data_IF_160939933475
#
_entry.id   IF_160939933475
#
_cell.length_a   1.000
_cell.length_b   1.000
_cell.length_c   1.000
_cell.angle_alpha   90.00
_cell.angle_beta   90.00
_cell.angle_gamma   90.00
#
_symmetry.space_group_name_H-M   'P 1'
#
loop_
_entity.id
_entity.type
_entity.pdbx_description
1 polymer ?
#
# COMPACT_ATOMS: atom_id res chain seq x y z
N UNK A 1 -12.24 27.22 -9.73
CA UNK A 1 -11.46 26.02 -9.49
C UNK A 1 -10.42 25.38 -8.86
N UNK A 2 -10.17 24.15 -8.77
CA UNK A 2 -9.65 23.13 -7.88
C UNK A 2 -8.06 24.05 -7.98
N UNK A 3 -7.36 23.75 -6.84
CA UNK A 3 -6.14 24.27 -6.29
C UNK A 3 -5.00 23.99 -6.91
N UNK A 4 -5.05 23.08 -7.74
CA UNK A 4 -3.37 22.26 -8.06
C UNK A 4 -3.49 22.77 -9.42
N UNK A 5 -2.66 22.74 -10.26
CA UNK A 5 -2.34 22.71 -11.88
C UNK A 5 -1.53 21.26 -12.34
N UNK A 6 -2.26 20.03 -11.85
CA UNK A 6 -2.29 18.93 -12.40
C UNK A 6 -3.66 18.58 -12.35
N UNK A 7 -4.51 19.06 -13.40
CA UNK A 7 -6.03 18.97 -13.99
C UNK A 7 -6.53 17.67 -13.77
N UNK A 8 -5.81 16.11 -13.82
CA UNK A 8 -6.43 15.33 -13.91
C UNK A 8 -6.91 14.70 -11.86
N UNK A 9 -5.16 15.17 -11.34
CA UNK A 9 -5.25 14.87 -10.24
C UNK A 9 -6.32 15.88 -9.00
N UNK A 10 -6.73 17.09 -9.96
CA UNK A 10 -7.50 18.45 -9.54
C UNK A 10 -8.93 17.80 -9.68
N UNK A 11 -8.97 16.97 -10.67
CA UNK A 11 -10.29 16.32 -11.11
C UNK A 11 -10.68 15.28 -9.96
N UNK A 12 -9.80 14.16 -9.94
CA UNK A 12 -9.86 12.98 -9.01
C UNK A 12 -10.28 13.86 -7.74
N UNK A 13 -9.24 14.16 -7.34
CA UNK A 13 -9.25 14.67 -5.66
C UNK A 13 -10.28 16.02 -5.46
N UNK A 14 -10.31 17.28 -6.04
CA UNK A 14 -11.22 18.38 -6.08
C UNK A 14 -12.68 17.58 -5.96
N UNK A 15 -12.80 17.01 -7.34
CA UNK A 15 -14.37 17.35 -8.17
C UNK A 15 -14.51 15.40 -8.20
N UNK A 16 -13.78 14.89 -7.89
CA UNK A 16 -14.09 13.32 -7.96
C UNK A 16 -13.71 12.41 -6.89
N UNK A 17 -13.45 13.28 -6.03
CA UNK A 17 -12.35 12.55 -4.47
C UNK A 17 -13.56 11.38 -4.36
N UNK A 18 -15.05 11.82 -4.34
CA UNK A 18 -16.06 10.30 -3.70
C UNK A 18 -15.12 8.98 -4.47
N UNK A 19 -14.96 9.33 -5.88
CA UNK A 19 -14.48 8.30 -6.70
C UNK A 19 -13.47 7.40 -5.89
N UNK A 20 -12.65 8.08 -5.87
CA UNK A 20 -10.87 7.57 -5.00
C UNK A 20 -11.40 7.11 -4.26
N UNK A 21 -11.95 7.87 -3.45
CA UNK A 21 -13.28 7.30 -1.89
C UNK A 21 -13.82 5.82 -1.82
N UNK A 22 -14.32 5.59 -2.74
CA UNK A 22 -15.03 4.58 -3.15
C UNK A 22 -14.40 3.48 -3.62
N UNK A 23 -13.35 4.06 -4.70
CA UNK A 23 -11.91 2.87 -4.95
C UNK A 23 -10.97 2.50 -3.62
N UNK A 24 -10.57 2.75 -2.53
CA UNK A 24 -10.39 2.58 -1.55
C UNK A 24 -10.86 1.71 -0.52
N UNK A 25 -12.16 1.52 -0.63
CA UNK A 25 -12.93 1.00 -0.10
C UNK A 25 -13.43 -0.40 -0.31
N UNK A 26 -13.48 -0.18 -1.54
CA UNK A 26 -13.94 -1.51 -2.41
C UNK A 26 -12.38 -2.52 -2.37
N UNK A 27 -11.19 -1.49 -2.61
CA UNK A 27 -9.80 -2.34 -1.98
C UNK A 27 -9.92 -2.71 -0.98
N UNK A 28 -10.37 -2.01 0.08
CA UNK A 28 -10.00 -2.41 1.87
C UNK A 28 -10.70 -3.89 2.00
N UNK A 29 -12.53 -3.68 1.65
CA UNK A 29 -13.36 -4.99 1.47
C UNK A 29 -12.94 -6.09 0.92
N UNK A 30 -12.34 -5.87 -0.24
CA UNK A 30 -11.59 -7.00 -1.18
C UNK A 30 -10.64 -7.90 -0.16
N UNK A 31 -9.17 -6.68 0.36
CA UNK A 31 -8.33 -7.32 1.09
C UNK A 31 -8.90 -8.10 2.24
N UNK A 32 -9.87 -7.47 3.03
CA UNK A 32 -10.23 -8.03 4.64
C UNK A 32 -11.17 -9.30 3.52
N UNK A 33 -11.60 -9.39 2.56
CA UNK A 33 -12.30 -10.87 2.46
C UNK A 33 -11.62 -11.45 2.16
N UNK A 34 -10.69 -11.31 1.31
CA UNK A 34 -9.46 -12.56 0.85
C UNK A 34 -8.99 -12.88 1.87
N UNK A 35 -8.75 -11.85 2.86
CA UNK A 35 -7.92 -12.62 4.41
C UNK A 35 -8.95 -13.59 5.45
N UNK A 36 -10.23 -13.47 5.00
CA UNK A 36 -11.13 -14.29 6.06
C UNK A 36 -11.30 -15.63 5.21
N UNK A 37 -11.30 -15.59 3.83
CA UNK A 37 -11.20 -16.98 2.82
C UNK A 37 -10.09 -17.61 3.68
N UNK A 38 -9.00 -16.58 3.24
CA UNK A 38 -7.67 -17.47 3.13
C UNK A 38 -7.40 -18.51 4.51
N UNK A 39 -7.99 -17.65 5.96
CA UNK A 39 -7.84 -18.29 6.79
C UNK A 39 -9.14 -19.40 7.01
N UNK A 40 -10.15 -19.61 6.48
CA UNK A 40 -10.92 -20.52 6.80
C UNK A 40 -10.72 -21.65 5.45
N UNK A 41 -10.00 -21.51 4.78
CA UNK A 41 -9.43 -22.60 3.64
C UNK A 41 -7.97 -22.81 4.11
N UNK A 42 -8.22 -24.39 4.47
CA UNK A 42 -7.30 -25.68 4.85
C UNK A 42 -6.54 -25.79 2.99
N UNK A 43 -5.74 -25.25 2.67
CA UNK A 43 -4.60 -25.51 1.75
C UNK A 43 -3.75 -26.25 1.76
N UNK A 44 -3.80 -27.47 1.38
CA UNK A 44 -2.63 -28.01 1.05
C UNK A 44 -1.50 -28.12 -0.20
N UNK A 45 -0.56 -27.17 0.04
CA UNK A 45 0.60 -27.34 -1.45
C UNK A 45 0.90 -28.71 -1.85
N UNK A 46 0.74 -29.09 -3.30
CA UNK A 46 1.43 -30.07 -3.69
C UNK A 46 2.74 -30.40 -3.20
N UNK A 47 3.27 -31.44 -2.58
CA UNK A 47 4.77 -32.08 -2.54
C UNK A 47 5.92 -31.54 -3.34
N UNK A 48 5.46 -31.57 -4.79
CA UNK A 48 6.11 -31.59 -6.18
C UNK A 48 4.95 -30.75 -7.18
N UNK A 49 5.75 -30.80 -8.19
CA UNK A 49 5.43 -29.71 -9.63
C UNK A 49 4.31 -31.02 -10.13
N UNK A 50 3.58 -30.90 -11.13
CA UNK A 50 2.92 -32.26 -12.39
C UNK A 50 3.98 -33.06 -12.60
N UNK A 51 5.22 -32.77 -13.00
CA UNK A 51 6.08 -34.05 -13.37
C UNK A 51 6.49 -34.43 -12.05
N UNK A 52 6.04 -34.67 -10.77
CA UNK A 52 6.73 -35.27 -9.76
C UNK A 52 8.41 -35.06 -9.45
N UNK A 53 8.63 -33.62 -9.70
CA UNK A 53 9.97 -32.95 -9.20
C UNK A 53 9.60 -32.51 -8.22
N UNK A 54 10.34 -32.56 -6.86
CA UNK A 54 10.31 -31.76 -5.86
C UNK A 54 11.14 -30.05 -5.99
N UNK A 55 10.11 -29.33 -5.14
CA UNK A 55 10.31 -27.80 -5.44
C UNK A 55 11.56 -28.13 -4.94
N UNK A 56 12.57 -26.43 -5.84
CA UNK A 56 14.46 -26.28 -5.41
C UNK A 56 14.23 -25.57 -3.90
N UNK A 57 15.45 -26.51 -2.91
CA UNK A 57 15.41 -26.53 -1.71
C UNK A 57 15.83 -24.78 -1.61
N UNK A 58 16.90 -23.96 -2.55
CA UNK A 58 16.74 -22.83 -3.01
C UNK A 58 16.13 -21.93 -3.44
N UNK A 59 14.79 -21.53 -2.70
CA UNK A 59 13.95 -20.52 -2.66
C UNK A 59 14.22 -19.16 -3.19
N UNK A 60 15.44 -18.09 -2.50
CA UNK A 60 16.08 -17.04 -2.66
C UNK A 60 16.89 -17.07 -3.49
N UNK A 61 17.67 -16.87 -4.53
CA UNK A 61 18.69 -16.54 -5.05
C UNK A 61 19.40 -15.39 -4.66
N UNK A 62 20.70 -15.63 -4.35
CA UNK A 62 21.33 -14.76 -4.02
C UNK A 62 21.14 -12.84 -4.71
N UNK A 63 21.23 -13.28 -5.99
CA UNK A 63 21.25 -12.01 -6.83
C UNK A 63 20.14 -11.20 -6.67
N UNK A 64 18.84 -11.98 -6.72
CA UNK A 64 17.60 -11.48 -6.22
C UNK A 64 17.51 -10.39 -4.90
N UNK A 65 18.33 -10.74 -3.77
CA UNK A 65 18.16 -10.80 -2.79
C UNK A 65 18.80 -9.34 -2.80
N UNK A 66 20.26 -9.50 -3.11
CA UNK A 66 21.04 -7.94 -3.70
C UNK A 66 20.29 -7.06 -4.01
N UNK A 67 19.90 -7.42 -5.76
CA UNK A 67 19.42 -6.29 -6.26
C UNK A 67 18.38 -5.81 -5.69
N UNK A 68 17.12 -6.73 -5.19
CA UNK A 68 16.02 -6.38 -4.30
C UNK A 68 16.05 -5.41 -3.17
N UNK A 69 17.23 -5.86 -2.30
CA UNK A 69 17.56 -4.50 -1.02
C UNK A 69 18.17 -3.20 -1.74
N UNK A 70 18.80 -3.07 -2.49
CA UNK A 70 19.56 -1.51 -3.52
C UNK A 70 18.16 -1.16 -4.36
N UNK A 71 16.84 -1.65 -4.37
CA UNK A 71 16.25 -1.23 -5.72
C UNK A 71 15.45 -0.73 -4.39
N UNK A 72 15.09 -1.47 -3.14
CA UNK A 72 13.93 -0.42 -2.23
C UNK A 72 14.16 0.68 -1.41
N UNK A 73 15.37 1.69 -1.26
CA UNK A 73 15.67 3.15 -0.91
C UNK A 73 14.89 3.38 -2.24
N UNK A 74 15.61 2.95 -3.11
CA UNK A 74 15.02 4.16 -4.27
C UNK A 74 13.98 4.02 -4.76
N UNK A 75 12.68 2.88 -4.67
CA UNK A 75 11.98 3.13 -4.80
C UNK A 75 10.87 3.68 -3.96
N UNK A 76 11.20 3.66 -2.61
CA UNK A 76 10.46 4.39 -1.58
C UNK A 76 10.57 5.51 -2.29
N UNK A 77 12.15 6.22 -2.52
CA UNK A 77 12.52 7.83 -2.25
C UNK A 77 11.30 8.48 -4.28
N UNK A 78 11.30 7.26 -4.65
CA UNK A 78 10.37 7.69 -5.76
C UNK A 78 8.98 7.91 -5.60
N UNK A 79 7.98 6.42 -4.55
CA UNK A 79 7.03 6.64 -4.37
C UNK A 79 6.69 8.07 -3.56
N UNK A 80 7.87 8.15 -2.30
CA UNK A 80 7.58 9.61 -1.99
C UNK A 80 7.56 10.99 -2.89
N UNK A 81 8.58 10.94 -3.92
CA UNK A 81 8.47 11.88 -4.52
C UNK A 81 6.74 11.80 -5.08
N UNK A 82 6.73 10.64 -5.87
CA UNK A 82 5.11 10.94 -6.56
C UNK A 82 4.21 11.83 -5.60
N UNK A 83 3.90 11.31 -4.69
CA UNK A 83 3.60 11.75 -3.59
C UNK A 83 3.33 12.77 -3.49
N UNK A 84 4.44 13.11 -3.14
CA UNK A 84 4.61 14.64 -2.66
C UNK A 84 4.13 15.76 -3.92
N UNK A 85 4.34 15.34 -5.05
CA UNK A 85 4.30 15.76 -6.38
C UNK A 85 3.04 16.07 -6.86
N UNK A 86 2.05 14.58 -6.51
CA UNK A 86 0.67 14.17 -7.06
C UNK A 86 -0.53 15.52 -7.33
N UNK A 87 -0.20 16.50 -6.26
CA UNK A 87 -1.22 17.65 -6.16
C UNK A 87 -0.88 18.48 -7.59
N UNK A 88 0.03 18.52 -7.73
CA UNK A 88 0.61 19.38 -8.68
C UNK A 88 0.71 19.08 -10.19
N UNK A 89 1.33 17.27 -10.24
CA UNK A 89 1.68 17.18 -11.26
C UNK A 89 1.15 15.80 -11.47
N UNK A 90 1.22 14.73 -12.35
CA UNK A 90 0.59 13.43 -12.37
C UNK A 90 1.45 12.36 -11.12
N UNK A 91 0.60 12.11 -10.48
CA UNK A 91 0.76 11.31 -9.35
C UNK A 91 -0.25 11.10 -8.16
N UNK A 92 0.27 11.28 -6.81
CA UNK A 92 -0.87 10.89 -6.27
C UNK A 92 -1.00 9.63 -5.00
N UNK A 93 -1.45 9.75 -4.10
CA UNK A 93 -1.36 8.52 -3.10
C UNK A 93 -1.89 7.61 -3.44
N UNK A 94 -2.63 6.86 -4.29
CA UNK A 94 -2.84 5.62 -4.97
C UNK A 94 -1.43 5.04 -5.40
N UNK A 95 -1.15 5.94 -6.90
CA UNK A 95 0.13 5.47 -7.12
C UNK A 95 1.37 5.32 -6.55
N UNK A 96 1.32 6.56 -5.50
CA UNK A 96 2.95 6.32 -4.58
C UNK A 96 2.70 4.61 -3.53
N UNK A 97 1.30 4.23 -3.53
CA UNK A 97 1.13 3.01 -2.57
C UNK A 97 1.32 2.21 -3.19
N UNK A 98 0.66 2.12 -4.27
CA UNK A 98 1.05 0.51 -5.04
C UNK A 98 2.74 0.49 -5.68
N UNK A 99 3.64 1.87 -5.80
CA UNK A 99 4.86 1.73 -5.90
C UNK A 99 5.61 1.02 -4.57
N UNK A 100 5.30 1.81 -3.42
CA UNK A 100 5.73 1.10 -2.55
C UNK A 100 5.41 0.00 -2.18
N UNK A 101 3.74 -0.72 -2.07
CA UNK A 101 3.48 -2.10 -2.06
C UNK A 101 4.50 -2.54 -2.94
N UNK A 102 4.57 -2.70 -4.18
CA UNK A 102 5.34 -3.49 -5.16
C UNK A 102 7.02 -3.66 -4.66
N UNK A 103 7.40 -2.55 -4.15
CA UNK A 103 8.87 -2.55 -3.84
C UNK A 103 8.81 -3.61 -2.23
N UNK A 104 7.80 -3.44 -1.45
CA UNK A 104 8.00 -4.56 -0.42
C UNK A 104 7.38 -5.75 -0.89
N UNK A 105 6.73 -6.17 -1.67
CA UNK A 105 5.97 -7.46 -2.22
C UNK A 105 7.60 -7.72 -2.56
N UNK A 106 8.20 -7.04 -3.72
CA UNK A 106 9.60 -7.68 -4.29
C UNK A 106 10.59 -8.39 -3.09
N UNK A 107 10.62 -7.68 -1.92
CA UNK A 107 11.41 -7.97 -0.14
C UNK A 107 10.57 -9.25 -0.31
N UNK A 108 9.62 -9.78 0.05
CA UNK A 108 8.41 -10.76 0.23
C UNK A 108 9.17 -11.75 -0.96
N UNK A 109 9.26 -11.66 -2.61
CA UNK A 109 9.85 -12.59 -3.02
C UNK A 109 11.27 -13.17 -2.68
N UNK A 110 12.19 -11.70 -2.67
CA UNK A 110 13.75 -12.14 -2.61
C UNK A 110 13.64 -13.05 -1.26
N UNK A 111 13.42 -12.81 -0.19
CA UNK A 111 13.96 -12.81 1.16
C UNK A 111 12.57 -14.14 2.08
N UNK A 112 11.73 -14.01 1.71
CA UNK A 112 10.48 -14.94 2.08
C UNK A 112 9.85 -13.79 3.50
N UNK A 113 8.80 -14.54 3.87
CA UNK A 113 8.08 -13.95 5.05
C UNK A 113 8.34 -13.66 6.16
N UNK A 114 9.44 -14.65 6.21
CA UNK A 114 10.28 -14.79 8.22
C UNK A 114 11.15 -13.53 7.98
N UNK A 115 11.79 -13.36 6.93
CA UNK A 115 12.51 -12.12 7.13
C UNK A 115 12.23 -10.85 7.29
N UNK A 116 10.75 -10.78 6.55
CA UNK A 116 9.70 -9.53 6.64
C UNK A 116 9.28 -9.18 7.79
N UNK A 117 8.30 -10.18 8.21
CA UNK A 117 7.23 -9.92 9.46
C UNK A 117 8.74 -9.27 10.88
N UNK A 118 9.83 -9.11 11.08
CA UNK A 118 10.31 -8.79 12.15
C UNK A 118 10.52 -7.43 11.98
N UNK A 119 11.00 -6.78 10.40
CA UNK A 119 11.54 -5.87 9.57
C UNK A 119 9.72 -4.38 9.44
N UNK A 120 9.03 -5.19 9.35
CA UNK A 120 7.25 -4.67 9.26
C UNK A 120 6.41 -5.28 9.86
N UNK A 121 6.55 -5.08 11.32
CA UNK A 121 5.26 -5.10 12.26
C UNK A 121 4.13 -4.20 12.42
N UNK A 122 3.79 -4.23 11.39
CA UNK A 122 2.46 -3.21 10.64
C UNK A 122 1.82 -4.38 10.80
N UNK A 123 0.26 -3.82 11.18
CA UNK A 123 -1.04 -4.69 11.14
C UNK A 123 -1.79 -3.99 10.49
N UNK A 124 -1.84 -4.91 9.26
CA UNK A 124 -2.00 -4.07 7.81
C UNK A 124 -3.57 -3.97 7.77
N UNK A 125 -4.26 -4.74 8.51
CA UNK A 125 -5.74 -4.46 8.92
C UNK A 125 -6.26 -3.05 9.57
N UNK A 126 -5.17 -2.89 10.27
CA UNK A 126 -5.43 -1.98 11.13
C UNK A 126 -4.67 -0.40 10.28
N UNK A 127 -3.88 -0.38 9.53
CA UNK A 127 -2.91 0.19 8.03
C UNK A 127 -4.20 0.66 7.19
N UNK A 128 -5.43 -0.38 6.76
CA UNK A 128 -6.54 -0.07 5.84
C UNK A 128 -7.54 0.75 6.30
N UNK A 129 -7.85 0.38 7.82
CA UNK A 129 -8.59 1.14 8.81
C UNK A 129 -8.38 2.55 8.86
N UNK A 130 -7.10 2.39 9.48
CA UNK A 130 -7.04 4.43 9.39
C UNK A 130 -6.27 5.00 8.57
N UNK A 131 -6.30 4.25 6.80
CA UNK A 131 -6.29 4.92 5.95
C UNK A 131 -7.64 5.28 5.95
N UNK A 132 -8.57 4.34 5.27
CA UNK A 132 -10.17 5.07 5.10
C UNK A 132 -10.34 6.30 5.98
N UNK A 133 -10.11 5.88 7.13
CA UNK A 133 -10.47 6.80 8.04
C UNK A 133 -10.15 8.14 7.71
N UNK A 134 -8.85 8.55 7.65
CA UNK A 134 -8.27 9.63 7.62
C UNK A 134 -8.71 10.27 6.26
N UNK A 135 -8.88 9.38 5.17
CA UNK A 135 -9.52 9.70 3.71
C UNK A 135 -11.06 10.14 4.62
N UNK A 136 -11.96 9.66 5.27
CA UNK A 136 -13.13 9.76 5.45
C UNK A 136 -13.10 11.00 6.26
N UNK A 137 -12.37 11.28 7.64
CA UNK A 137 -12.23 12.53 8.19
C UNK A 137 -11.85 13.50 7.25
N UNK A 138 -10.95 13.54 6.43
CA UNK A 138 -10.53 14.57 5.00
C UNK A 138 -11.80 15.03 4.74
N UNK A 139 -12.54 14.24 3.98
CA UNK A 139 -14.04 14.13 4.00
C UNK A 139 -15.55 14.99 4.54
N UNK A 140 -15.51 14.52 5.93
CA UNK A 140 -16.29 15.13 6.68
C UNK A 140 -16.29 16.56 6.67
N UNK A 141 -14.19 16.88 6.86
CA UNK A 141 -13.80 18.13 7.92
C UNK A 141 -14.30 19.40 6.66
N UNK A 142 -14.47 18.93 5.53
CA UNK A 142 -14.96 19.91 4.86
C UNK A 142 -16.34 20.45 5.32
N UNK A 143 -17.30 19.62 5.27
CA UNK A 143 -18.33 20.46 6.20
C UNK A 143 -18.18 21.01 7.45
N UNK A 144 -17.21 21.13 8.12
CA UNK A 144 -17.07 22.29 8.93
C UNK A 144 -16.81 23.64 8.26
N UNK A 145 -16.47 23.73 7.28
CA UNK A 145 -16.10 24.90 6.35
C UNK A 145 -16.86 25.30 5.46
N UNK A 146 -18.44 24.55 5.64
CA UNK A 146 -19.37 24.90 5.17
C UNK A 146 -19.18 24.78 3.41
N UNK A 147 -18.42 23.76 3.10
CA UNK A 147 -18.04 23.06 2.20
C UNK A 147 -18.41 21.22 1.65
N UNK A 148 -19.24 21.14 0.06
CA UNK A 148 -19.55 20.08 -0.25
C UNK A 148 -18.49 18.83 0.64
N UNK A 149 -19.04 18.04 0.86
CA UNK A 149 -18.68 16.60 1.30
C UNK A 149 -17.38 16.29 0.29
N UNK A 150 -16.17 15.96 0.14
CA UNK A 150 -14.68 15.89 -0.17
C UNK A 150 -14.50 17.22 -1.45
N UNK A 151 -14.44 18.27 -0.71
CA UNK A 151 -14.00 19.64 -1.40
C UNK A 151 -12.95 19.97 -0.69
N UNK A 152 -11.74 20.15 -1.44
CA UNK A 152 -10.58 20.89 -1.26
C UNK A 152 -10.45 21.81 -0.34
N UNK A 153 -9.84 22.44 0.88
CA UNK A 153 -9.92 23.47 1.22
C UNK A 153 -8.02 23.47 0.44
N UNK A 154 -7.48 25.12 0.58
CA UNK A 154 -6.41 24.76 0.50
C UNK A 154 -6.02 26.86 1.55
N UNK A 155 -4.94 26.08 1.97
CA UNK A 155 -4.38 27.72 3.00
C UNK A 155 -3.07 27.78 2.43
N UNK A 156 -2.19 29.02 2.23
CA UNK A 156 -1.34 29.19 2.04
C UNK A 156 -0.14 29.32 3.30
N UNK A 157 0.23 28.46 3.86
CA UNK A 157 1.28 28.54 5.00
C UNK A 157 2.90 28.86 4.79
N UNK A 158 2.86 29.99 4.94
CA UNK A 158 4.45 30.52 4.55
C UNK A 158 5.40 30.41 5.72
N UNK A 159 6.26 29.10 5.46
CA UNK A 159 7.41 28.93 6.73
C UNK A 159 8.43 29.74 6.09
N UNK A 160 9.03 30.37 6.96
CA UNK A 160 10.45 31.25 6.49
C UNK A 160 11.73 30.72 6.04
N UNK A 161 11.52 29.22 6.11
CA UNK A 161 12.43 28.22 5.47
C UNK A 161 12.54 27.54 4.38
N UNK A 162 11.13 26.89 4.09
CA UNK A 162 10.59 26.20 2.92
C UNK A 162 9.65 26.63 1.88
N UNK A 163 9.30 27.88 2.09
CA UNK A 163 8.84 28.64 0.98
C UNK A 163 7.23 28.58 1.27
N UNK A 164 6.24 28.88 0.32
CA UNK A 164 4.68 28.85 0.04
C UNK A 164 4.46 27.40 0.27
N UNK A 165 4.15 26.64 1.44
CA UNK A 165 3.82 25.04 1.63
C UNK A 165 1.93 25.21 1.53
N UNK A 166 1.45 24.61 0.44
CA UNK A 166 0.12 24.66 0.17
C UNK A 166 -0.04 23.48 0.73
N UNK A 167 -0.79 23.65 2.56
CA UNK A 167 -1.58 22.93 3.06
C UNK A 167 -2.81 22.57 2.65
N UNK A 168 -2.86 21.50 1.25
CA UNK A 168 -4.25 21.42 0.85
C UNK A 168 -4.67 19.90 1.75
N UNK A 169 -5.82 20.12 1.95
CA UNK A 169 -7.14 19.28 2.84
C UNK A 169 -6.43 17.98 1.49
N UNK A 170 -6.23 17.55 0.35
CA UNK A 170 -6.44 16.67 -0.32
C UNK A 170 -5.25 16.22 0.18
N UNK A 171 -3.89 16.85 0.34
CA UNK A 171 -2.12 16.00 0.49
C UNK A 171 -2.85 14.68 2.08
N UNK A 172 -3.82 15.08 2.97
CA UNK A 172 -4.18 14.53 3.53
C UNK A 172 -5.04 13.03 3.68
N UNK A 173 -6.13 13.51 2.50
CA UNK A 173 -7.05 12.75 1.76
C UNK A 173 -6.23 11.55 1.40
N UNK A 174 -4.95 12.20 0.31
CA UNK A 174 -3.98 11.27 -0.74
C UNK A 174 -3.15 10.31 0.81
N UNK A 175 -2.83 10.93 1.67
CA UNK A 175 -1.88 10.44 2.67
C UNK A 175 -3.10 8.91 2.96
N UNK A 176 -4.46 9.24 3.31
CA UNK A 176 -5.31 7.90 3.49
C UNK A 176 -5.48 7.14 2.57
N UNK A 177 -5.75 7.24 1.14
CA UNK A 177 -5.31 6.55 0.35
C UNK A 177 -4.21 5.71 -0.24
N UNK A 178 -3.44 6.54 0.10
CA UNK A 178 -1.52 5.72 0.40
C UNK A 178 -1.51 4.46 1.46
N UNK A 179 -1.86 4.94 2.41
CA UNK A 179 -2.29 3.75 3.81
C UNK A 179 -2.75 2.71 3.54
N UNK A 180 -4.07 3.01 3.02
CA UNK A 180 -5.16 1.76 2.67
C UNK A 180 -4.33 1.12 1.45
N UNK A 181 -3.94 1.85 0.51
CA UNK A 181 -3.62 0.91 -0.77
C UNK A 181 -2.25 -0.26 -0.45
N UNK A 182 -1.48 0.19 0.60
CA UNK A 182 -0.28 -0.32 0.80
C UNK A 182 -0.67 -1.25 2.10
N UNK A 183 -1.44 -1.21 2.58
CA UNK A 183 -1.92 -1.60 4.13
C UNK A 183 -3.05 -3.02 3.06
N UNK A 184 -3.96 -2.60 1.86
CA UNK A 184 -4.75 -3.71 1.72
C UNK A 184 -3.50 -4.81 0.39
N UNK A 185 -2.94 -4.25 -0.19
CA UNK A 185 -1.97 -5.08 -1.14
C UNK A 185 -1.09 -5.87 0.06
N UNK A 186 -0.35 -5.28 0.51
CA UNK A 186 0.27 -6.24 1.57
C UNK A 186 -0.44 -6.90 2.37
N UNK A 187 -1.76 -6.75 3.07
CA UNK A 187 -2.44 -7.64 3.43
C UNK A 187 -2.98 -9.13 2.54
N UNK A 188 -3.21 -8.75 1.16
CA UNK A 188 -3.37 -10.07 0.19
C UNK A 188 -2.22 -10.71 0.08
N UNK A 189 -1.12 -10.14 -0.05
CA UNK A 189 -0.02 -10.90 -0.40
C UNK A 189 1.06 -11.87 0.51
N UNK A 190 0.50 -10.46 2.17
CA UNK A 190 1.14 -11.85 3.19
C UNK A 190 0.57 -13.17 3.47
N UNK A 191 -1.09 -12.99 3.08
CA UNK A 191 -1.82 -13.98 3.61
C UNK A 191 -1.79 -15.09 2.34
N UNK A 192 -1.47 -14.75 0.92
CA UNK A 192 -0.87 -15.26 -0.01
C UNK A 192 -0.14 -16.13 0.00
N UNK A 193 1.45 -15.82 0.42
CA UNK A 193 2.59 -16.34 1.29
C UNK A 193 2.60 -17.34 2.02
N UNK A 194 1.42 -16.78 3.25
CA UNK A 194 1.47 -18.03 4.23
C UNK A 194 0.93 -19.67 3.42
N UNK A 195 0.17 -19.30 2.65
CA UNK A 195 -0.49 -20.40 1.86
C UNK A 195 1.03 -21.58 1.53
N UNK A 196 1.74 -20.53 1.17
CA UNK A 196 2.69 -21.50 1.00
C UNK A 196 3.98 -22.02 1.49
N UNK A 197 4.08 -21.25 3.11
CA UNK A 197 4.94 -21.26 4.07
C UNK A 197 4.64 -22.59 4.80
N UNK A 198 2.81 -22.86 5.14
CA UNK A 198 2.21 -23.59 5.58
C UNK A 198 2.88 -25.10 5.54
N UNK A 199 3.50 -25.84 4.68
CA UNK A 199 3.64 -27.19 4.38
C UNK A 199 5.78 -27.41 4.11
N UNK A 200 6.52 -26.81 5.17
CA UNK A 200 7.45 -27.34 4.91
C UNK A 200 7.45 -28.05 6.31
N UNK A 201 7.64 -29.81 5.74
CA UNK A 201 7.61 -30.74 6.95
C UNK A 201 8.85 -30.06 7.86
N UNK A 202 9.02 -30.57 9.07
CA UNK A 202 9.84 -30.51 9.98
C UNK A 202 10.45 -32.10 9.70
N UNK A 203 11.58 -31.55 9.03
CA UNK A 203 12.56 -32.79 8.91
C UNK A 203 13.29 -33.15 9.90
N UNK A 204 12.29 -33.91 10.92
CA UNK A 204 13.08 -34.50 12.28
C UNK A 204 14.54 -34.76 12.31
N UNK A 205 15.42 -34.27 12.20
CA UNK A 205 16.92 -34.99 12.04
C UNK A 205 17.11 -36.07 13.05
N UNK A 206 17.21 -37.30 12.34
CA UNK A 206 17.05 -38.81 13.70
C UNK A 206 18.72 -38.59 13.11
N UNK A 207 19.22 -38.10 14.42
CA UNK A 207 20.42 -38.61 15.15
C UNK A 207 20.31 -40.36 15.47
#
# INVERSE_FOLDING_TARGET
GGGGTNAVNVILVDFRGFDTFGEILVLGIAALGIFKLINRMKVSMPSGDMKGRSWTKDSHPVILRTVSQSLLPLALLVSAYIFLRGHNMPGGGFIAGLITAVAIILQYIAHGVDWIKPRLPINYQWAIATGVLISAMTGVGSWLFDKPFLTSWFDYFSLPWIGKFELASAILFDLGVYVTVVGATLLILANLGKLTTSHRPTVKEKH
#
